data_IF_818037397140
#
_entry.id   IF_818037397140
#
_cell.length_a   1.000
_cell.length_b   1.000
_cell.length_c   1.000
_cell.angle_alpha   90.00
_cell.angle_beta   90.00
_cell.angle_gamma   90.00
#
_symmetry.space_group_name_H-M   'P 1'
#
loop_
_entity.id
_entity.type
_entity.pdbx_description
1 polymer ?
#
# COMPACT_ATOMS: atom_id res chain seq x y z
N UNK A 1 -70.80 -34.49 -15.71
CA UNK A 1 -70.23 -35.76 -15.73
C UNK A 1 -68.58 -35.68 -15.16
N UNK A 2 -68.38 -36.93 -14.09
CA UNK A 2 -66.71 -36.70 -13.85
C UNK A 2 -65.89 -36.12 -14.09
N UNK A 3 -65.20 -35.43 -13.36
CA UNK A 3 -63.70 -35.00 -12.72
C UNK A 3 -62.77 -36.89 -12.58
N UNK A 4 -62.05 -37.58 -13.27
CA UNK A 4 -61.30 -38.55 -12.91
C UNK A 4 -60.51 -38.46 -13.69
N UNK A 5 -59.10 -38.37 -12.70
CA UNK A 5 -57.98 -38.94 -12.92
C UNK A 5 -56.84 -38.72 -13.11
N UNK A 6 -56.00 -37.98 -12.95
CA UNK A 6 -54.52 -38.49 -13.66
C UNK A 6 -53.65 -37.84 -13.92
N UNK A 7 -52.70 -36.58 -13.44
CA UNK A 7 -51.46 -36.44 -13.48
C UNK A 7 -50.67 -37.84 -13.62
N UNK A 8 -50.79 -38.61 -14.46
CA UNK A 8 -49.67 -39.88 -14.58
C UNK A 8 -48.19 -39.31 -13.98
N UNK A 9 -47.56 -39.87 -13.00
CA UNK A 9 -46.09 -39.76 -13.35
C UNK A 9 -45.23 -40.34 -13.99
N UNK A 10 -46.22 -41.13 -14.94
CA UNK A 10 -45.07 -41.34 -16.19
C UNK A 10 -45.32 -40.40 -17.29
N UNK A 11 -46.18 -39.55 -17.35
CA UNK A 11 -46.18 -39.02 -18.57
C UNK A 11 -45.55 -37.58 -18.14
N UNK A 12 -45.04 -37.37 -17.31
CA UNK A 12 -44.04 -36.34 -16.33
C UNK A 12 -42.63 -36.50 -17.22
N UNK A 13 -42.46 -38.01 -16.83
CA UNK A 13 -41.12 -38.53 -17.17
C UNK A 13 -40.98 -38.64 -18.56
N UNK A 14 -42.13 -38.75 -19.36
CA UNK A 14 -41.78 -38.93 -21.06
C UNK A 14 -41.28 -37.54 -21.44
N UNK A 15 -41.79 -36.66 -20.63
CA UNK A 15 -41.81 -35.30 -21.73
C UNK A 15 -40.18 -34.58 -21.16
N UNK A 16 -39.61 -35.41 -19.81
CA UNK A 16 -38.46 -35.12 -19.59
C UNK A 16 -37.05 -35.97 -20.25
N UNK A 17 -37.70 -36.88 -21.02
CA UNK A 17 -36.31 -38.11 -22.23
C UNK A 17 -36.36 -36.90 -23.32
N UNK A 18 -35.37 -36.29 -22.95
CA UNK A 18 -34.41 -35.85 -23.73
C UNK A 18 -34.12 -37.10 -25.11
N UNK A 19 -34.38 -37.31 -25.87
CA UNK A 19 -33.93 -37.80 -26.87
C UNK A 19 -32.39 -38.11 -26.90
N UNK A 20 -32.28 -39.57 -27.24
CA UNK A 20 -30.44 -39.99 -27.07
C UNK A 20 -29.68 -39.30 -28.20
N UNK A 21 -29.99 -38.90 -29.39
CA UNK A 21 -29.29 -37.81 -30.05
C UNK A 21 -29.05 -36.70 -29.32
N UNK A 22 -29.34 -35.72 -28.23
CA UNK A 22 -29.51 -34.56 -27.66
C UNK A 22 -28.44 -35.14 -26.63
N UNK A 23 -29.02 -35.85 -25.67
CA UNK A 23 -28.32 -36.27 -24.99
C UNK A 23 -26.61 -36.69 -25.21
N UNK A 24 -26.48 -37.18 -26.30
CA UNK A 24 -25.33 -37.53 -26.95
C UNK A 24 -24.15 -36.10 -27.46
N UNK A 25 -24.93 -35.23 -27.96
CA UNK A 25 -24.44 -33.93 -28.51
C UNK A 25 -23.98 -33.07 -27.38
N UNK A 26 -24.57 -33.26 -26.33
CA UNK A 26 -24.55 -32.16 -25.03
C UNK A 26 -23.30 -33.03 -24.34
N UNK A 27 -23.18 -34.57 -23.85
CA UNK A 27 -22.04 -35.27 -23.82
C UNK A 27 -20.67 -35.06 -24.37
N UNK A 28 -20.62 -34.77 -25.70
CA UNK A 28 -19.77 -34.57 -26.86
C UNK A 28 -19.11 -33.56 -26.65
N UNK A 29 -19.96 -32.24 -26.61
CA UNK A 29 -19.65 -31.51 -26.62
C UNK A 29 -18.83 -30.57 -25.01
N UNK A 30 -19.69 -31.25 -23.79
CA UNK A 30 -19.25 -31.29 -22.38
C UNK A 30 -17.50 -31.94 -22.54
N UNK A 31 -17.18 -32.90 -23.59
CA UNK A 31 -16.13 -33.77 -23.56
C UNK A 31 -15.18 -33.05 -24.51
N UNK A 32 -15.37 -32.65 -25.36
CA UNK A 32 -14.92 -31.35 -26.17
C UNK A 32 -14.81 -29.99 -25.45
N UNK A 33 -15.33 -29.23 -24.88
CA UNK A 33 -15.12 -28.27 -23.98
C UNK A 33 -14.38 -28.67 -22.95
N UNK A 34 -14.68 -29.08 -22.06
CA UNK A 34 -13.34 -30.06 -21.04
C UNK A 34 -12.24 -30.11 -22.00
N UNK A 35 -11.87 -30.60 -22.60
CA UNK A 35 -10.46 -31.21 -23.10
C UNK A 35 -9.48 -29.71 -23.56
N UNK A 36 -10.89 -28.74 -24.29
CA UNK A 36 -10.32 -27.38 -24.68
C UNK A 36 -9.85 -26.71 -22.98
N UNK A 37 -10.38 -26.63 -22.04
CA UNK A 37 -10.09 -25.89 -20.80
C UNK A 37 -8.82 -26.87 -20.13
N UNK A 38 -8.84 -27.97 -20.37
CA UNK A 38 -7.78 -28.45 -19.58
C UNK A 38 -5.95 -28.41 -20.82
N UNK A 39 -6.24 -28.68 -22.18
CA UNK A 39 -5.31 -28.40 -23.11
C UNK A 39 -4.65 -26.53 -22.74
N UNK A 40 -5.77 -25.31 -22.52
CA UNK A 40 -5.35 -24.06 -21.91
C UNK A 40 -4.85 -24.10 -20.87
N UNK A 41 -5.28 -24.62 -19.80
CA UNK A 41 -5.08 -25.03 -18.71
C UNK A 41 -2.90 -25.29 -18.92
N UNK A 42 -3.03 -26.45 -19.30
CA UNK A 42 -1.64 -27.18 -19.45
C UNK A 42 -0.84 -26.12 -20.36
N UNK A 43 -1.18 -26.19 -21.08
CA UNK A 43 -0.28 -24.56 -22.09
C UNK A 43 0.56 -23.67 -21.61
N UNK A 44 -0.17 -23.28 -20.48
CA UNK A 44 0.31 -22.11 -19.05
C UNK A 44 1.44 -22.76 -18.36
N UNK A 45 1.00 -23.78 -17.99
CA UNK A 45 1.69 -25.04 -16.89
C UNK A 45 2.99 -24.70 -17.85
N UNK A 46 3.10 -25.40 -18.81
CA UNK A 46 4.12 -25.60 -19.98
C UNK A 46 5.01 -24.57 -20.23
N UNK A 47 4.43 -23.56 -20.81
CA UNK A 47 4.75 -21.63 -20.94
C UNK A 47 5.95 -21.74 -19.74
N UNK A 48 5.17 -21.71 -18.31
CA UNK A 48 5.79 -21.67 -17.62
C UNK A 48 7.25 -22.52 -16.84
N UNK A 49 7.06 -24.05 -17.25
CA UNK A 49 7.99 -24.72 -17.43
C UNK A 49 9.26 -24.30 -17.95
N UNK A 50 8.72 -24.25 -19.72
CA UNK A 50 9.59 -23.52 -20.56
C UNK A 50 10.67 -22.43 -19.80
N UNK A 51 10.23 -21.51 -19.26
CA UNK A 51 10.52 -19.92 -18.85
C UNK A 51 11.33 -20.47 -17.76
N UNK A 52 10.76 -21.33 -16.63
CA UNK A 52 11.81 -21.50 -15.72
C UNK A 52 13.46 -22.46 -16.19
N UNK A 53 12.93 -23.66 -17.00
CA UNK A 53 14.27 -24.11 -17.64
C UNK A 53 15.28 -23.15 -18.57
N UNK A 54 14.85 -22.24 -19.12
CA UNK A 54 15.53 -21.21 -19.79
C UNK A 54 16.58 -20.47 -18.85
N UNK A 55 15.77 -19.58 -18.09
CA UNK A 55 16.25 -18.81 -16.73
C UNK A 55 17.44 -19.86 -16.01
N UNK A 56 17.68 -21.26 -15.83
CA UNK A 56 18.37 -22.57 -14.80
C UNK A 56 19.42 -22.67 -15.68
N UNK A 57 18.92 -22.55 -16.89
CA UNK A 57 19.87 -22.93 -18.16
C UNK A 57 20.53 -22.31 -17.91
N UNK A 58 20.08 -20.68 -18.08
CA UNK A 58 21.62 -19.37 -18.14
C UNK A 58 22.14 -19.07 -16.98
N UNK A 59 21.25 -19.11 -16.13
CA UNK A 59 21.93 -18.79 -14.61
C UNK A 59 22.83 -19.37 -14.16
N UNK A 60 23.23 -20.87 -14.48
CA UNK A 60 24.02 -22.12 -14.08
C UNK A 60 25.66 -21.88 -14.48
N UNK A 61 25.58 -21.41 -15.72
CA UNK A 61 27.23 -20.48 -16.12
C UNK A 61 27.54 -19.72 -15.38
N UNK A 62 26.89 -18.37 -14.59
CA UNK A 62 27.03 -17.53 -13.83
C UNK A 62 27.54 -17.99 -12.81
N UNK A 63 26.57 -18.96 -12.06
CA UNK A 63 26.80 -19.43 -11.05
C UNK A 63 28.35 -20.22 -10.78
N UNK A 64 29.19 -20.23 -11.66
CA UNK A 64 30.01 -21.19 -12.01
C UNK A 64 31.54 -20.30 -11.75
N UNK A 65 30.87 -19.06 -12.78
CA UNK A 65 32.15 -18.29 -12.57
C UNK A 65 31.88 -17.35 -11.46
N UNK A 66 30.97 -16.97 -10.57
CA UNK A 66 30.77 -15.86 -9.88
C UNK A 66 30.75 -16.89 -8.31
N UNK A 67 30.04 -18.16 -8.26
CA UNK A 67 29.71 -18.86 -6.82
C UNK A 67 28.93 -17.84 -6.15
N UNK A 68 28.08 -19.09 -6.11
CA UNK A 68 26.60 -18.29 -5.35
C UNK A 68 26.31 -17.98 -3.90
N UNK A 69 27.83 -18.32 -3.14
CA UNK A 69 28.17 -17.90 -1.90
C UNK A 69 28.16 -16.07 -1.98
N UNK A 70 29.19 -15.59 -3.14
CA UNK A 70 29.63 -14.42 -3.45
C UNK A 70 28.38 -13.86 -3.89
N UNK A 71 27.26 -14.31 -4.64
CA UNK A 71 26.46 -13.50 -5.41
C UNK A 71 25.52 -13.39 -3.94
N UNK A 72 25.02 -14.29 -3.67
CA UNK A 72 24.12 -13.94 -2.61
C UNK A 72 24.15 -13.17 -0.99
N UNK A 73 25.46 -13.22 -0.72
CA UNK A 73 26.28 -12.31 0.45
C UNK A 73 27.05 -11.42 -0.26
N UNK A 74 27.44 -10.57 -1.26
CA UNK A 74 28.14 -9.78 -1.62
C UNK A 74 26.93 -8.32 -1.51
N UNK A 75 27.32 -7.33 -0.71
CA UNK A 75 26.73 -5.83 -1.07
C UNK A 75 26.91 -5.49 -2.47
N UNK A 76 28.05 -5.62 -3.21
CA UNK A 76 27.96 -4.57 -4.55
C UNK A 76 27.33 -4.86 -5.55
N UNK A 77 26.49 -4.02 -5.46
CA UNK A 77 25.12 -4.23 -7.60
C UNK A 77 25.99 -3.27 -8.19
N UNK A 78 26.51 -3.50 -9.30
CA UNK A 78 26.97 -2.78 -10.02
C UNK A 78 27.27 -3.03 -11.84
N UNK A 79 26.29 -3.30 -11.95
CA UNK A 79 26.17 -4.26 -13.62
C UNK A 79 26.46 -3.33 -14.70
N UNK A 80 27.14 -1.90 -14.31
CA UNK A 80 27.49 -0.92 -15.38
C UNK A 80 28.98 -1.00 -15.71
N UNK A 81 29.67 -1.46 -14.74
CA UNK A 81 31.19 -1.27 -14.31
C UNK A 81 31.97 -2.43 -15.48
N UNK A 82 33.32 -1.87 -15.44
CA UNK A 82 33.46 -2.90 -16.85
C UNK A 82 33.87 -4.33 -16.33
N UNK A 83 34.07 -3.90 -14.69
CA UNK A 83 33.71 -5.13 -13.86
C UNK A 83 32.48 -5.61 -13.12
N UNK A 84 31.59 -6.06 -14.01
CA UNK A 84 30.39 -5.95 -13.17
C UNK A 84 29.96 -6.92 -12.41
N UNK A 85 29.33 -6.12 -11.44
CA UNK A 85 29.44 -6.61 -10.05
C UNK A 85 27.57 -7.20 -9.44
N UNK A 86 27.32 -8.33 -9.38
CA UNK A 86 26.37 -8.67 -9.53
C UNK A 86 25.50 -9.46 -8.02
N UNK A 87 26.13 -8.62 -6.64
CA UNK A 87 25.34 -8.74 -5.35
C UNK A 87 23.81 -8.78 -5.37
N UNK A 88 23.18 -9.61 -5.03
CA UNK A 88 21.73 -9.64 -4.60
C UNK A 88 21.15 -9.53 -3.09
N UNK A 89 22.31 -9.58 -2.43
CA UNK A 89 21.84 -9.18 -0.97
C UNK A 89 21.67 -7.52 -1.08
N UNK A 90 22.68 -6.87 -1.88
CA UNK A 90 22.37 -5.18 -1.96
C UNK A 90 20.75 -5.16 -2.70
N UNK A 91 20.14 -5.88 -3.64
CA UNK A 91 18.95 -5.52 -3.88
C UNK A 91 17.59 -6.11 -2.70
N UNK A 92 18.28 -7.08 -2.11
CA UNK A 92 17.17 -7.55 -1.18
C UNK A 92 17.05 -6.52 -0.28
N UNK A 93 18.04 -5.95 0.70
CA UNK A 93 17.92 -5.22 1.51
C UNK A 93 17.57 -3.41 1.32
N UNK A 94 17.95 -3.48 -0.53
CA UNK A 94 17.33 -1.84 -0.91
C UNK A 94 15.89 -2.37 -0.99
N UNK A 95 15.58 -3.31 -1.42
CA UNK A 95 13.77 -3.54 -1.34
C UNK A 95 13.33 -3.11 -0.12
N UNK A 96 13.66 -3.96 0.90
CA UNK A 96 13.65 -4.46 2.20
C UNK A 96 13.30 -2.52 2.68
N UNK A 97 14.42 -2.27 3.04
CA UNK A 97 14.49 -0.60 3.02
C UNK A 97 13.58 0.32 2.52
N UNK A 98 13.04 0.06 0.97
CA UNK A 98 12.31 1.29 0.61
C UNK A 98 10.71 0.26 0.86
N UNK A 99 11.09 -0.97 1.19
CA UNK A 99 9.01 -0.99 1.48
C UNK A 99 9.19 -0.70 2.70
N UNK A 100 9.92 -1.15 4.03
CA UNK A 100 9.75 -0.62 5.09
C UNK A 100 9.72 0.60 4.98
N UNK A 101 10.52 2.03 4.60
CA UNK A 101 10.41 3.06 4.41
C UNK A 101 8.96 3.76 4.02
N UNK A 102 8.45 3.06 3.20
CA UNK A 102 7.43 3.56 2.51
C UNK A 102 6.07 2.50 3.48
N UNK A 103 6.17 1.59 3.97
CA UNK A 103 5.10 1.36 5.41
C UNK A 103 5.45 2.74 6.44
N UNK A 104 5.94 2.77 7.01
CA UNK A 104 6.08 3.81 7.93
C UNK A 104 5.31 4.74 7.68
N UNK A 105 5.45 5.43 6.69
CA UNK A 105 5.20 7.04 6.14
C UNK A 105 3.55 6.50 5.55
N UNK A 106 3.52 5.71 4.47
CA UNK A 106 1.93 5.15 3.76
C UNK A 106 0.89 4.90 5.07
N UNK A 107 1.49 3.93 5.81
CA UNK A 107 -0.03 2.87 6.91
C UNK A 107 0.00 4.29 7.18
N UNK A 108 0.67 4.92 8.37
CA UNK A 108 -0.02 5.85 9.18
C UNK A 108 -0.41 7.25 8.92
N UNK A 109 -0.44 7.26 7.33
CA UNK A 109 -0.95 8.80 6.59
C UNK A 109 -2.01 7.99 6.39
N UNK A 110 -2.31 6.98 5.51
CA UNK A 110 -3.62 6.11 5.14
C UNK A 110 -5.07 5.90 5.76
N UNK A 111 -4.59 5.01 7.13
CA UNK A 111 -5.12 5.11 8.35
C UNK A 111 -6.15 6.21 8.45
N UNK A 112 -4.86 7.32 8.81
CA UNK A 112 -5.52 8.34 9.54
C UNK A 112 -6.48 9.31 8.55
N UNK A 113 -6.29 9.08 7.20
CA UNK A 113 -6.94 10.11 6.09
C UNK A 113 -8.46 8.75 5.88
N UNK A 114 -8.49 7.64 6.11
CA UNK A 114 -9.53 6.89 6.50
C UNK A 114 -10.37 7.07 7.74
N UNK A 115 -9.64 7.29 8.31
CA UNK A 115 -10.39 7.42 9.80
C UNK A 115 -11.08 8.84 9.37
N UNK A 116 -10.20 10.07 9.35
CA UNK A 116 -10.69 11.16 8.82
C UNK A 116 -11.88 11.32 7.76
N UNK A 117 -12.00 10.24 6.83
CA UNK A 117 -12.64 10.95 5.78
C UNK A 117 -14.55 9.76 6.62
N UNK A 118 -14.04 8.60 7.40
CA UNK A 118 -15.33 7.69 8.02
C UNK A 118 -16.02 8.37 9.23
N UNK A 119 -15.36 9.30 10.01
CA UNK A 119 -15.96 9.63 11.05
C UNK A 119 -15.95 11.24 10.86
N UNK A 120 -15.05 12.07 10.33
CA UNK A 120 -14.95 12.94 10.85
C UNK A 120 -15.42 13.84 9.39
N UNK A 121 -15.33 13.67 8.07
CA UNK A 121 -15.53 14.12 7.12
C UNK A 121 -16.94 14.46 6.63
N UNK A 122 -17.76 15.63 6.80
CA UNK A 122 -19.58 15.59 6.14
C UNK A 122 -19.60 14.82 4.71
N UNK A 123 -20.70 14.48 4.63
CA UNK A 123 -21.12 13.84 3.24
C UNK A 123 -20.71 14.30 2.02
N UNK A 124 -20.80 15.50 1.82
CA UNK A 124 -20.71 16.44 0.42
C UNK A 124 -19.03 15.98 0.40
N UNK A 125 -18.10 16.11 1.35
CA UNK A 125 -16.62 16.18 0.97
C UNK A 125 -16.52 14.88 1.24
N UNK A 126 -16.88 13.93 1.47
CA UNK A 126 -16.84 11.93 1.37
C UNK A 126 -16.76 11.88 -0.32
N UNK A 127 -17.98 12.51 -0.76
CA UNK A 127 -18.71 11.81 -2.24
C UNK A 127 -17.91 12.38 -2.74
N UNK A 128 -16.76 13.90 -2.70
CA UNK A 128 -15.65 14.43 -3.74
C UNK A 128 -14.48 13.54 -3.25
N UNK A 129 -13.62 13.41 -2.09
CA UNK A 129 -12.75 12.28 -1.97
C UNK A 129 -13.06 11.13 -2.05
N UNK A 130 -13.81 10.12 -1.84
CA UNK A 130 -13.53 9.08 -2.20
C UNK A 130 -13.24 8.97 -3.57
N UNK A 131 -13.80 9.43 -4.88
CA UNK A 131 -13.82 8.96 -6.22
C UNK A 131 -12.30 9.28 -6.25
N UNK A 132 -11.79 10.76 -6.11
CA UNK A 132 -10.62 11.53 -6.42
C UNK A 132 -9.49 10.44 -5.98
N UNK A 133 -9.47 9.60 -4.07
CA UNK A 133 -8.66 8.32 -4.08
C UNK A 133 -8.62 7.21 -4.99
N UNK A 134 -9.72 7.02 -5.13
CA UNK A 134 -10.06 6.13 -6.47
C UNK A 134 -9.58 5.82 -7.40
N UNK A 135 -9.66 6.94 -8.24
CA UNK A 135 -8.85 7.70 -9.69
C UNK A 135 -7.65 7.95 -9.24
N UNK A 136 -6.43 8.17 -8.07
CA UNK A 136 -5.43 8.41 -7.96
C UNK A 136 -4.68 6.97 -8.18
N UNK A 137 -5.48 6.20 -7.45
CA UNK A 137 -5.17 4.80 -7.00
C UNK A 137 -5.02 4.13 -8.79
N UNK A 138 -5.34 4.27 -9.64
CA UNK A 138 -6.11 3.75 -10.82
C UNK A 138 -5.19 4.47 -11.64
N UNK A 139 -4.14 5.11 -11.22
CA UNK A 139 -2.82 5.71 -12.00
C UNK A 139 -1.80 4.42 -12.23
N UNK A 140 -1.33 3.98 -13.37
CA UNK A 140 -0.23 3.36 -13.59
C UNK A 140 1.14 3.35 -13.08
N UNK A 141 1.58 2.15 -12.77
CA UNK A 141 2.58 2.18 -11.84
C UNK A 141 3.99 2.55 -12.31
N UNK A 142 3.97 2.44 -13.75
CA UNK A 142 4.55 3.46 -14.48
C UNK A 142 4.65 4.97 -14.65
N UNK A 143 3.87 5.75 -15.07
CA UNK A 143 3.37 6.58 -14.57
C UNK A 143 4.49 7.56 -13.52
N UNK A 144 3.99 6.99 -12.35
CA UNK A 144 4.83 7.26 -10.84
C UNK A 144 6.36 7.26 -11.03
N UNK A 145 6.93 5.87 -11.50
CA UNK A 145 7.75 5.18 -11.57
C UNK A 145 8.91 6.39 -12.66
N UNK A 146 7.97 7.09 -13.84
CA UNK A 146 8.65 8.02 -14.88
C UNK A 146 8.59 9.27 -13.94
N UNK A 147 7.51 9.81 -12.95
CA UNK A 147 7.42 10.93 -12.60
C UNK A 147 8.67 10.78 -11.19
N UNK A 148 9.08 9.71 -10.83
CA UNK A 148 10.42 9.64 -9.73
C UNK A 148 11.45 9.87 -10.22
N UNK A 149 11.55 9.48 -11.54
CA UNK A 149 13.08 9.52 -11.87
C UNK A 149 13.13 11.14 -12.21
N UNK A 150 12.40 11.44 -13.08
CA UNK A 150 12.35 12.85 -14.59
C UNK A 150 11.95 13.79 -13.46
N UNK A 151 11.29 13.85 -12.79
CA UNK A 151 10.71 15.01 -11.58
C UNK A 151 11.12 14.98 -10.08
N UNK A 152 11.15 14.24 -9.40
CA UNK A 152 10.90 14.16 -7.86
C UNK A 152 12.61 13.82 -7.88
N UNK A 153 13.55 13.09 -8.26
CA UNK A 153 14.28 12.38 -8.10
C UNK A 153 15.56 13.70 -7.88
N UNK A 154 15.12 14.52 -9.34
CA UNK A 154 16.01 15.45 -9.58
C UNK A 154 15.69 16.75 -8.28
N UNK A 155 14.64 16.86 -8.29
CA UNK A 155 13.73 17.86 -7.21
C UNK A 155 14.39 17.49 -5.84
N UNK A 156 14.36 16.26 -5.37
CA UNK A 156 14.99 16.09 -3.85
C UNK A 156 16.51 16.04 -3.96
N UNK A 157 17.20 16.34 -5.28
CA UNK A 157 18.63 15.75 -5.24
C UNK A 157 19.31 17.05 -5.31
N UNK A 158 18.70 18.88 -5.65
CA UNK A 158 18.63 19.69 -5.45
C UNK A 158 18.09 20.15 -4.49
N UNK A 159 16.88 20.23 -4.03
CA UNK A 159 16.28 20.88 -2.61
C UNK A 159 15.89 19.87 -1.53
N UNK A 160 16.30 18.83 -1.51
CA UNK A 160 15.35 17.42 -0.46
C UNK A 160 15.66 18.04 0.81
N UNK A 161 16.79 18.67 1.55
CA UNK A 161 16.80 18.76 2.80
C UNK A 161 15.53 20.11 3.10
N UNK A 162 15.40 20.93 1.95
CA UNK A 162 14.46 22.04 2.34
C UNK A 162 12.71 21.80 2.23
N UNK A 163 12.83 20.31 1.29
CA UNK A 163 11.69 20.03 0.95
C UNK A 163 11.23 18.83 2.58
N UNK A 164 12.53 18.27 2.87
CA UNK A 164 11.91 17.19 4.22
C UNK A 164 11.76 18.44 5.15
N UNK A 165 12.55 19.26 5.66
CA UNK A 165 12.14 20.46 6.16
C UNK A 165 10.38 20.99 6.32
N UNK A 166 10.38 20.97 4.96
CA UNK A 166 8.90 21.65 4.84
C UNK A 166 7.96 20.76 5.18
N UNK A 167 8.12 18.95 4.73
CA UNK A 167 7.32 17.85 5.36
C UNK A 167 7.17 17.75 6.67
N UNK A 168 8.32 17.78 7.42
CA UNK A 168 8.59 17.72 9.08
C UNK A 168 7.65 18.68 9.50
N UNK A 169 7.32 20.16 8.92
CA UNK A 169 6.85 21.22 9.20
C UNK A 169 5.03 20.77 9.23
N UNK A 170 4.86 20.50 8.39
CA UNK A 170 3.46 20.26 8.11
C UNK A 170 2.78 19.01 8.79
N UNK A 171 3.63 17.95 9.24
CA UNK A 171 2.73 16.82 9.94
C UNK A 171 3.48 17.13 11.74
N UNK A 172 4.76 17.87 11.89
CA UNK A 172 5.05 17.86 12.79
C UNK A 172 4.29 18.58 14.13
N UNK A 173 4.35 19.86 13.28
CA UNK A 173 3.64 21.50 14.33
C UNK A 173 2.19 21.19 14.25
N UNK A 174 1.75 20.41 14.10
CA UNK A 174 -0.18 20.33 14.68
C UNK A 174 0.24 19.06 15.60
N UNK A 175 0.96 18.31 15.88
CA UNK A 175 0.65 17.21 16.18
C UNK A 175 1.49 17.83 17.49
N UNK A 176 2.38 18.39 17.52
CA UNK A 176 3.41 19.40 18.39
C UNK A 176 2.47 20.36 19.20
N UNK A 177 1.94 20.50 18.58
CA UNK A 177 0.64 21.72 19.64
C UNK A 177 -0.12 20.71 20.21
N UNK A 178 -0.91 20.14 19.29
CA UNK A 178 -1.91 19.22 20.03
C UNK A 178 -1.39 18.48 21.34
N UNK A 179 -0.20 17.76 21.33
CA UNK A 179 0.94 16.96 22.29
C UNK A 179 0.90 18.04 23.14
N UNK A 180 1.15 19.41 23.33
CA UNK A 180 1.95 20.45 24.12
C UNK A 180 0.30 20.89 24.93
N UNK A 181 -0.78 20.76 24.13
CA UNK A 181 -2.18 21.11 24.97
C UNK A 181 -2.36 20.01 25.83
N UNK A 182 -2.26 19.05 25.12
CA UNK A 182 -2.74 17.56 25.71
C UNK A 182 -1.46 17.29 27.27
N UNK A 183 -0.72 17.59 27.10
CA UNK A 183 0.47 17.43 28.14
C UNK A 183 0.27 18.77 29.09
N UNK A 184 -0.12 20.02 29.10
CA UNK A 184 -0.60 20.90 29.89
C UNK A 184 -1.41 21.02 30.13
N UNK A 185 -2.61 20.09 30.06
CA UNK A 185 -3.96 19.58 30.39
C UNK A 185 -3.69 18.26 32.13
N UNK A 186 -2.85 17.19 31.14
CA UNK A 186 -3.03 16.51 31.76
C UNK A 186 -2.28 17.02 33.23
N UNK A 187 -0.91 17.92 33.02
CA UNK A 187 -0.36 18.09 34.57
C UNK A 187 -0.82 18.97 35.22
N UNK A 188 -1.60 20.30 34.74
CA UNK A 188 -2.54 21.34 35.49
C UNK A 188 -3.78 20.84 36.36
N UNK A 189 -3.92 19.50 35.43
CA UNK A 189 -4.87 18.47 36.39
C UNK A 189 -4.87 18.77 38.14
N UNK A 190 -3.64 18.52 38.50
CA UNK A 190 -3.11 18.76 39.78
C UNK A 190 -3.60 19.75 41.01
N UNK A 191 -3.78 20.81 40.15
CA UNK A 191 -4.83 22.12 41.09
C UNK A 191 -5.66 22.63 40.47
N UNK A 192 -6.59 23.24 41.45
CA UNK A 192 -7.90 23.53 41.52
C UNK A 192 -8.02 25.30 41.60
N UNK A 193 -9.06 25.77 41.08
CA UNK A 193 -9.38 27.20 40.76
C UNK A 193 -8.44 28.26 40.11
N UNK A 194 -8.09 29.44 40.56
CA UNK A 194 -7.30 30.23 39.66
C UNK A 194 -5.77 29.70 39.51
N UNK A 195 -5.10 28.79 40.67
CA UNK A 195 -4.21 28.54 40.25
C UNK A 195 -4.33 27.45 39.28
N UNK A 196 -5.22 26.45 38.74
CA UNK A 196 -5.34 25.66 37.68
C UNK A 196 -5.01 26.22 36.16
N UNK A 197 -5.88 27.49 36.04
CA UNK A 197 -5.79 28.14 35.00
C UNK A 197 -4.20 28.96 34.29
N UNK A 198 -3.22 29.70 36.09
CA UNK A 198 -2.17 29.29 36.13
C UNK A 198 -1.36 28.65 35.55
N UNK A 199 -1.48 27.31 36.40
CA UNK A 199 -0.69 26.37 36.05
C UNK A 199 -0.73 26.24 34.65
N UNK A 200 -1.66 25.64 33.98
CA UNK A 200 -2.03 25.17 32.67
C UNK A 200 -0.80 26.17 31.59
N UNK A 201 -1.59 27.53 31.71
CA UNK A 201 -0.65 28.38 31.42
C UNK A 201 0.92 28.18 31.02
N UNK A 202 1.28 28.10 32.38
CA UNK A 202 2.42 27.98 32.62
C UNK A 202 3.39 26.99 31.97
N UNK A 203 2.47 25.69 32.49
CA UNK A 203 2.81 24.05 31.71
C UNK A 203 3.27 24.48 29.99
N UNK A 204 1.86 25.02 29.87
CA UNK A 204 1.58 24.89 28.04
C UNK A 204 2.44 25.55 27.58
N UNK A 205 3.31 27.01 28.24
CA UNK A 205 4.16 27.64 27.71
C UNK A 205 5.15 27.05 27.51
N UNK A 206 5.83 26.22 29.06
CA UNK A 206 6.76 25.42 28.88
C UNK A 206 7.27 23.94 27.76
N UNK A 207 5.95 23.40 27.93
CA UNK A 207 6.32 22.26 27.29
C UNK A 207 5.90 22.81 25.85
N UNK A 208 5.11 23.66 25.18
CA UNK A 208 5.26 24.48 23.77
C UNK A 208 6.47 24.96 23.46
N UNK A 209 7.28 25.05 24.08
CA UNK A 209 8.59 26.31 24.11
C UNK A 209 9.68 24.93 23.88
N UNK A 210 9.47 23.94 24.86
CA UNK A 210 10.52 22.32 24.30
C UNK A 210 9.91 22.12 22.94
N UNK A 211 8.32 21.67 22.48
CA UNK A 211 8.48 20.85 21.17
C UNK A 211 8.83 22.00 20.18
N UNK A 212 8.91 23.55 20.29
CA UNK A 212 9.17 24.35 19.36
C UNK A 212 10.90 24.46 19.28
N UNK A 213 11.65 23.95 20.66
CA UNK A 213 13.03 24.03 19.91
C UNK A 213 13.34 22.77 19.43
N UNK A 214 12.62 21.48 20.30
CA UNK A 214 12.52 20.27 19.52
C UNK A 214 12.70 20.97 17.84
N UNK A 215 11.75 20.92 17.35
CA UNK A 215 11.53 21.35 15.94
C UNK A 215 12.36 22.39 15.50
N UNK A 216 12.88 23.23 15.67
CA UNK A 216 13.62 24.33 15.03
C UNK A 216 15.29 23.17 14.72
N UNK A 217 15.76 22.17 16.06
CA UNK A 217 16.92 21.91 16.03
C UNK A 217 16.46 21.21 14.68
N UNK A 218 15.18 20.19 14.92
CA UNK A 218 14.77 18.83 13.84
C UNK A 218 15.46 19.82 12.37
N UNK A 219 14.50 20.88 12.00
CA UNK A 219 14.49 21.93 10.98
C UNK A 219 16.09 22.02 10.56
N UNK A 220 16.61 22.50 11.59
CA UNK A 220 18.26 22.73 10.97
C UNK A 220 18.97 21.68 10.62
N UNK A 221 19.04 20.45 11.16
CA UNK A 221 19.28 19.36 11.10
C UNK A 221 18.89 19.03 9.64
N UNK A 222 17.62 19.11 9.11
CA UNK A 222 16.73 18.44 8.33
C UNK A 222 17.65 19.72 6.54
N UNK A 223 17.32 20.61 7.12
CA UNK A 223 17.24 21.65 5.76
C UNK A 223 19.09 21.78 5.25
N UNK A 224 20.47 21.09 6.59
CA UNK A 224 21.32 21.05 6.07
C UNK A 224 21.50 19.39 5.58
N UNK A 225 20.73 18.83 5.17
CA UNK A 225 20.88 17.64 4.65
C UNK A 225 21.22 17.83 3.17
N UNK A 226 22.23 17.35 2.53
CA UNK A 226 22.30 17.56 0.98
C UNK A 226 22.81 15.73 0.91
N UNK A 227 21.40 15.52 -0.53
CA UNK A 227 21.29 14.73 -1.29
C UNK A 227 21.42 14.45 -2.14
N UNK A 228 23.33 13.41 -1.94
CA UNK A 228 24.13 13.12 -3.19
C UNK A 228 23.67 12.63 -4.39
N UNK A 229 22.63 11.73 -4.24
CA UNK A 229 22.17 11.00 -5.47
C UNK A 229 20.23 11.50 -5.43
N UNK A 230 19.57 11.44 -5.86
CA UNK A 230 18.20 11.30 -6.66
C UNK A 230 17.34 10.13 -6.42
N UNK A 231 18.36 8.99 -7.04
CA UNK A 231 18.07 8.13 -7.07
C UNK A 231 18.32 7.08 -5.60
N UNK A 232 18.21 7.35 -4.58
CA UNK A 232 18.40 6.64 -3.24
C UNK A 232 17.09 5.89 -2.89
N UNK A 233 17.01 4.96 -1.83
CA UNK A 233 16.07 4.32 -1.20
C UNK A 233 15.18 5.46 -0.51
N UNK A 234 15.46 6.59 0.17
CA UNK A 234 14.58 7.44 0.98
C UNK A 234 13.42 8.15 -0.06
N UNK A 235 14.26 8.57 -0.87
CA UNK A 235 13.47 9.25 -1.91
C UNK A 235 12.42 8.15 -3.16
N UNK A 236 12.88 6.54 -3.29
CA UNK A 236 12.08 5.50 -3.63
C UNK A 236 11.22 4.72 -2.85
N UNK A 237 11.18 5.24 -1.27
CA UNK A 237 10.58 4.78 0.02
C UNK A 237 9.18 5.89 -0.08
N UNK A 238 9.77 7.34 -0.51
CA UNK A 238 8.53 7.99 -0.02
C UNK A 238 7.20 8.44 -1.26
N UNK A 239 8.19 8.08 -2.59
CA UNK A 239 7.49 7.88 -3.99
C UNK A 239 6.60 6.41 -3.81
N UNK A 240 6.60 5.26 -3.15
CA UNK A 240 6.25 4.13 -3.39
C UNK A 240 5.18 4.20 -1.92
N UNK A 241 5.81 5.05 -1.14
CA UNK A 241 4.10 5.37 -0.11
C UNK A 241 2.92 6.13 -0.77
N UNK A 242 3.87 7.24 -1.42
CA UNK A 242 2.57 8.32 -2.10
C UNK A 242 1.95 7.73 -3.03
N UNK A 243 2.54 6.46 -3.89
CA UNK A 243 2.17 5.59 -4.69
C UNK A 243 0.84 4.26 -4.22
N UNK A 244 1.64 4.02 -2.56
CA UNK A 244 0.34 3.39 -1.99
C UNK A 244 -0.27 3.62 -1.41
N UNK A 245 -0.38 4.75 -0.80
CA UNK A 245 -1.02 6.15 -0.11
C UNK A 245 -2.33 5.92 -0.67
N UNK A 246 -3.25 6.01 -1.70
CA UNK A 246 -4.43 6.27 -2.03
C UNK A 246 -5.42 4.63 -1.57
N UNK A 247 -4.72 3.59 -2.50
CA UNK A 247 -4.99 1.92 -1.65
C UNK A 247 -4.88 1.74 -0.62
N UNK A 248 -4.03 2.43 0.81
CA UNK A 248 -4.31 2.15 1.20
C UNK A 248 -5.55 2.70 1.95
N UNK A 249 -6.03 3.99 1.95
CA UNK A 249 -6.94 4.62 2.02
C UNK A 249 -8.07 3.67 1.55
N UNK A 250 -8.15 3.68 0.52
CA UNK A 250 -9.42 3.06 0.16
C UNK A 250 -9.97 1.90 0.82
N UNK A 251 -8.60 0.59 0.90
CA UNK A 251 -8.99 0.05 1.97
C UNK A 251 -8.90 -0.12 3.12
N UNK A 252 -8.55 0.66 4.26
CA UNK A 252 -8.72 1.23 5.18
C UNK A 252 -10.04 1.88 5.33
N UNK A 253 -11.07 2.81 4.24
CA UNK A 253 -12.14 3.09 4.34
C UNK A 253 -13.13 1.99 4.31
N UNK A 254 -12.94 1.48 3.11
CA UNK A 254 -13.61 0.30 3.03
C UNK A 254 -13.61 -1.06 4.27
N UNK A 255 -12.81 -1.38 5.01
CA UNK A 255 -12.17 -2.06 5.87
C UNK A 255 -13.42 -1.42 7.56
N UNK A 256 -13.00 0.16 7.36
CA UNK A 256 -13.67 1.10 8.25
C UNK A 256 -15.60 0.95 8.40
N UNK A 257 -15.64 0.93 7.41
CA UNK A 257 -17.21 1.21 6.42
C UNK A 257 -18.09 -0.24 6.69
N UNK A 258 -17.09 -1.70 6.46
CA UNK A 258 -17.48 -2.78 6.94
C UNK A 258 -18.55 -3.03 8.79
N UNK A 259 -17.58 -2.19 9.15
CA UNK A 259 -18.37 -2.55 11.19
C UNK A 259 -19.67 -2.02 11.03
N UNK A 260 -20.59 -2.79 11.58
CA UNK A 260 -21.61 -2.40 11.43
C UNK A 260 -21.90 -0.80 12.56
N UNK A 261 -22.37 -0.37 12.12
CA UNK A 261 -23.15 1.29 12.93
C UNK A 261 -23.79 0.70 14.48
N UNK A 262 -24.10 -0.22 14.31
CA UNK A 262 -24.25 -0.67 15.72
C UNK A 262 -23.00 -1.08 16.76
N UNK A 263 -22.10 -1.77 16.02
CA UNK A 263 -20.58 -2.03 16.58
C UNK A 263 -20.00 -0.46 16.74
N UNK A 264 -20.42 0.37 16.36
CA UNK A 264 -19.75 1.86 16.21
C UNK A 264 -20.06 2.53 17.57
N UNK A 265 -21.71 2.61 17.48
CA UNK A 265 -22.10 3.30 18.04
C UNK A 265 -21.63 2.62 19.49
N UNK A 266 -21.95 1.51 20.24
CA UNK A 266 -20.90 0.96 21.31
C UNK A 266 -20.26 1.54 21.96
N UNK A 267 -19.19 2.02 21.24
CA UNK A 267 -17.68 2.78 20.85
C UNK A 267 -17.66 4.12 21.68
N UNK A 268 -18.44 4.52 21.21
CA UNK A 268 -18.68 6.12 21.79
C UNK A 268 -19.51 6.30 23.24
#
# INVERSE_FOLDING_TARGET
MRFENGTDPAAIKDELLMSEGALRFKKTGALVGRSVLVAVASSSVIALLFIFYYIIRDAVPFFQLEGIREFLTSTRWYPSREDAEFGALAIFIGSGLVTLGAIAVAVPMGVLAALCLSDILPFNLRQIAKPIIEMLAAIPSVVYGFFALVVFAPLMQRQGGGLLAVGMWLVLAPIAVLAAAVSSDALSSRFEGKRKMLARAATGVAIGAIFAVLLLRLNGFLSGLSIVSGTNALNASIILGIMALPTIVSVSEDALGAVGRDLREGSY
#
